data_IF_554803974663
#
_entry.id   IF_554803974663
#
_cell.length_a   1.000
_cell.length_b   1.000
_cell.length_c   1.000
_cell.angle_alpha   90.00
_cell.angle_beta   90.00
_cell.angle_gamma   90.00
#
_symmetry.space_group_name_H-M   'P 1'
#
loop_
_entity.id
_entity.type
_entity.pdbx_description
1 polymer ?
#
# COMPACT_ATOMS: atom_id res chain seq x y z
N UNK A 1 2.46 61.04 -55.40
CA UNK A 1 2.98 60.79 -53.69
C UNK A 1 2.58 60.34 -52.66
N UNK A 2 1.57 60.19 -52.16
CA UNK A 2 0.86 59.96 -51.27
C UNK A 2 0.75 58.34 -51.13
N UNK A 3 0.52 57.89 -52.04
CA UNK A 3 0.19 56.42 -52.51
C UNK A 3 1.59 55.33 -51.54
N UNK A 4 2.31 55.46 -51.83
CA UNK A 4 3.33 54.81 -52.19
C UNK A 4 4.36 55.21 -50.04
N UNK A 5 3.75 56.03 -49.89
CA UNK A 5 4.13 56.85 -48.15
C UNK A 5 3.06 55.55 -47.39
N UNK A 6 1.99 56.00 -47.97
CA UNK A 6 0.73 55.33 -47.28
C UNK A 6 0.58 53.38 -46.98
N UNK A 7 1.19 52.78 -48.07
CA UNK A 7 1.94 51.23 -48.60
C UNK A 7 2.92 51.17 -47.56
N UNK A 8 4.21 51.99 -47.39
CA UNK A 8 5.27 52.30 -46.57
C UNK A 8 4.70 52.34 -45.18
N UNK A 9 3.66 52.80 -45.00
CA UNK A 9 3.18 52.82 -43.54
C UNK A 9 2.87 51.66 -43.10
N UNK A 10 1.37 51.24 -43.89
CA UNK A 10 0.72 49.86 -44.00
C UNK A 10 1.96 48.24 -43.06
N UNK A 11 3.02 48.80 -44.27
CA UNK A 11 3.94 47.43 -44.47
C UNK A 11 4.80 47.79 -42.99
N UNK A 12 5.03 48.39 -42.62
CA UNK A 12 5.64 49.17 -41.10
C UNK A 12 5.19 49.45 -39.90
N UNK A 13 3.97 49.39 -40.29
CA UNK A 13 3.08 49.44 -39.10
C UNK A 13 2.83 48.20 -39.00
N UNK A 14 2.29 46.81 -39.89
CA UNK A 14 2.23 45.57 -39.72
C UNK A 14 3.63 44.60 -39.07
N UNK A 15 4.93 45.50 -39.34
CA UNK A 15 6.15 44.77 -38.82
C UNK A 15 6.54 45.61 -37.42
N UNK A 16 5.55 46.76 -37.04
CA UNK A 16 5.80 47.00 -35.68
C UNK A 16 4.77 46.10 -34.82
N UNK A 17 3.25 46.06 -35.30
CA UNK A 17 2.84 45.00 -34.65
C UNK A 17 3.21 44.00 -34.22
N UNK A 18 4.21 43.55 -35.15
CA UNK A 18 4.59 41.71 -35.27
C UNK A 18 5.75 41.77 -34.08
N UNK A 19 6.25 42.45 -34.18
CA UNK A 19 7.36 42.59 -33.47
C UNK A 19 6.98 43.21 -31.79
N UNK A 20 5.83 43.96 -31.31
CA UNK A 20 5.37 44.43 -30.57
C UNK A 20 4.72 43.40 -29.69
N UNK A 21 3.64 42.28 -30.83
CA UNK A 21 3.28 41.30 -30.16
C UNK A 21 3.98 40.18 -29.89
N UNK A 22 5.11 39.91 -30.73
CA UNK A 22 6.51 38.71 -30.29
C UNK A 22 6.86 39.61 -28.98
N UNK A 23 7.28 40.69 -28.80
CA UNK A 23 7.73 40.46 -27.76
C UNK A 23 6.84 40.81 -26.20
N UNK A 24 5.66 41.27 -26.14
CA UNK A 24 4.19 40.64 -25.34
C UNK A 24 4.31 39.61 -25.02
N UNK A 25 4.77 38.66 -25.79
CA UNK A 25 4.49 36.76 -26.06
C UNK A 25 5.94 36.42 -25.10
N UNK A 26 7.10 36.91 -25.64
CA UNK A 26 8.03 37.40 -24.91
C UNK A 26 8.13 37.49 -23.23
N UNK A 27 7.34 38.45 -23.02
CA UNK A 27 7.24 39.16 -22.07
C UNK A 27 6.15 38.59 -20.62
N UNK A 28 5.32 38.21 -21.36
CA UNK A 28 4.30 36.87 -20.93
C UNK A 28 4.82 35.38 -20.59
N UNK A 29 5.56 34.70 -19.90
CA UNK A 29 6.34 33.57 -19.29
C UNK A 29 5.42 32.50 -19.91
N UNK A 30 5.06 32.23 -21.46
CA UNK A 30 4.31 31.39 -21.55
C UNK A 30 5.04 30.54 -21.96
N UNK A 31 4.34 29.22 -22.07
CA UNK A 31 4.73 27.84 -21.81
C UNK A 31 5.46 26.98 -23.55
N UNK A 32 5.13 28.06 -24.13
CA UNK A 32 5.83 27.60 -25.56
C UNK A 32 6.53 28.83 -26.33
N UNK A 33 7.45 28.35 -26.52
CA UNK A 33 8.22 29.22 -27.62
C UNK A 33 8.04 28.57 -29.13
N UNK A 34 8.26 29.79 -30.10
CA UNK A 34 7.99 29.16 -31.15
C UNK A 34 9.52 29.62 -32.16
N UNK A 35 9.74 28.62 -33.01
CA UNK A 35 10.90 28.89 -33.32
C UNK A 35 11.33 29.54 -34.79
N UNK A 36 12.21 29.90 -35.21
CA UNK A 36 12.40 30.54 -36.31
C UNK A 36 11.91 29.88 -37.47
N UNK A 37 11.67 28.86 -37.36
CA UNK A 37 10.86 27.72 -38.53
C UNK A 37 9.34 27.62 -38.70
N UNK A 38 9.09 28.29 -37.77
CA UNK A 38 7.07 28.58 -36.97
C UNK A 38 7.13 27.41 -36.42
N UNK A 39 8.01 26.10 -35.84
CA UNK A 39 7.43 24.99 -35.09
C UNK A 39 7.41 25.47 -33.61
N UNK A 40 6.40 25.06 -32.82
CA UNK A 40 5.47 24.92 -31.55
C UNK A 40 6.77 24.18 -30.71
N UNK A 41 7.72 25.00 -29.90
CA UNK A 41 8.37 23.94 -29.19
C UNK A 41 7.44 24.51 -27.16
N UNK A 42 7.43 23.46 -26.81
CA UNK A 42 7.45 23.71 -25.16
C UNK A 42 8.98 24.62 -25.17
N UNK A 43 8.73 25.57 -24.35
CA UNK A 43 9.19 26.98 -23.62
C UNK A 43 10.10 25.73 -22.47
N UNK A 44 10.53 24.66 -22.66
CA UNK A 44 11.43 24.44 -21.50
C UNK A 44 12.66 24.84 -21.26
N UNK A 45 12.28 26.06 -20.29
CA UNK A 45 13.90 26.49 -19.94
C UNK A 45 15.17 25.62 -20.03
N UNK A 46 16.13 26.54 -21.09
CA UNK A 46 17.25 25.91 -21.45
C UNK A 46 18.20 25.14 -19.59
N UNK A 47 17.04 25.06 -18.70
CA UNK A 47 17.72 23.87 -17.66
C UNK A 47 17.05 22.79 -17.63
N UNK A 48 17.40 21.43 -18.18
CA UNK A 48 16.65 20.34 -18.37
C UNK A 48 15.83 20.04 -17.13
N UNK A 49 14.81 19.81 -17.38
CA UNK A 49 13.66 18.88 -17.10
C UNK A 49 12.20 19.39 -16.81
N UNK A 50 11.38 19.01 -17.87
CA UNK A 50 9.98 18.97 -17.45
C UNK A 50 9.84 17.72 -16.42
N UNK A 51 9.13 18.78 -15.25
CA UNK A 51 8.87 17.89 -13.78
C UNK A 51 7.42 17.56 -13.89
N UNK A 52 7.03 16.64 -15.03
CA UNK A 52 5.77 16.15 -14.43
C UNK A 52 5.90 15.33 -13.26
N UNK A 53 5.34 16.20 -12.14
CA UNK A 53 5.49 16.16 -10.49
C UNK A 53 5.64 14.58 -10.87
N UNK A 54 6.28 13.71 -10.65
CA UNK A 54 6.81 12.46 -10.39
C UNK A 54 5.88 11.72 -9.36
N UNK A 55 4.47 11.56 -9.41
CA UNK A 55 3.57 10.52 -9.13
C UNK A 55 4.44 9.38 -8.60
N UNK A 56 3.91 9.26 -7.31
CA UNK A 56 5.13 8.31 -6.74
C UNK A 56 4.54 6.62 -7.10
N UNK A 57 5.75 6.29 -7.71
CA UNK A 57 5.60 5.22 -8.51
C UNK A 57 6.89 4.52 -8.48
N UNK A 58 6.27 2.99 -9.00
CA UNK A 58 7.77 1.55 -8.90
C UNK A 58 7.21 0.72 -9.74
N UNK A 59 8.27 -0.24 -10.21
CA UNK A 59 8.30 -1.43 -11.23
C UNK A 59 8.62 -2.53 -10.52
N UNK A 60 7.87 -3.63 -10.14
CA UNK A 60 8.03 -4.66 -9.30
C UNK A 60 8.88 -4.67 -8.25
N UNK A 61 8.27 -3.60 -7.49
CA UNK A 61 8.17 -3.69 -6.05
C UNK A 61 8.06 -4.91 -5.19
N UNK A 62 8.61 -5.71 -4.74
CA UNK A 62 8.35 -6.88 -3.60
C UNK A 62 9.07 -6.10 -2.70
N UNK A 63 8.59 -6.87 -1.41
CA UNK A 63 8.65 -6.55 -0.02
C UNK A 63 8.82 -8.26 0.87
N UNK A 64 9.66 -8.58 1.39
CA UNK A 64 9.39 -9.91 1.84
C UNK A 64 10.89 -10.25 2.94
N UNK A 65 10.23 -11.30 4.14
CA UNK A 65 11.65 -11.73 5.30
C UNK A 65 13.07 -12.08 4.20
N UNK A 66 13.94 -11.21 5.14
CA UNK A 66 15.39 -11.79 4.54
C UNK A 66 15.19 -13.42 4.19
N UNK A 67 15.95 -13.98 3.55
CA UNK A 67 16.23 -15.88 3.57
C UNK A 67 17.11 -15.88 4.42
N UNK A 68 18.18 -14.87 4.95
CA UNK A 68 19.36 -15.57 6.05
C UNK A 68 19.01 -15.16 7.17
N UNK A 69 18.14 -14.53 7.23
CA UNK A 69 17.80 -13.44 8.60
C UNK A 69 16.43 -13.36 8.94
N UNK A 70 15.23 -13.94 8.63
CA UNK A 70 13.52 -14.01 8.52
C UNK A 70 13.11 -13.42 9.61
N UNK A 71 13.49 -13.79 10.30
CA UNK A 71 12.81 -13.18 11.66
C UNK A 71 13.37 -11.56 11.98
N UNK A 72 13.91 -11.07 11.57
CA UNK A 72 14.37 -9.58 11.98
C UNK A 72 14.87 -8.69 11.10
N UNK A 73 15.00 -9.18 9.83
CA UNK A 73 15.28 -8.76 8.14
C UNK A 73 14.40 -8.71 7.59
N UNK A 74 13.69 -7.61 6.95
CA UNK A 74 13.23 -7.50 5.25
C UNK A 74 13.77 -6.55 4.65
N UNK A 75 13.52 -7.82 3.15
CA UNK A 75 14.96 -7.33 1.51
C UNK A 75 13.64 -6.54 1.10
N UNK A 76 13.70 -5.19 0.43
CA UNK A 76 13.16 -4.31 -0.91
C UNK A 76 13.53 -4.32 -1.71
N UNK A 77 13.10 -4.57 -2.74
CA UNK A 77 13.44 -4.69 -4.14
C UNK A 77 12.85 -4.08 -5.04
N UNK A 78 13.51 -3.48 -6.12
CA UNK A 78 12.20 -2.60 -7.24
C UNK A 78 13.25 -2.63 -8.28
N UNK A 79 13.17 -2.60 -9.58
CA UNK A 79 13.19 -2.19 -10.57
C UNK A 79 13.66 -0.28 -10.84
N UNK A 80 12.82 -0.39 -10.53
CA UNK A 80 12.09 1.39 -9.97
C UNK A 80 11.80 1.62 -9.14
N UNK A 81 12.34 2.71 -8.14
CA UNK A 81 11.26 3.29 -6.96
C UNK A 81 11.64 4.93 -7.54
N UNK A 82 10.38 5.74 -7.47
CA UNK A 82 10.33 7.28 -7.10
C UNK A 82 10.23 7.14 -5.49
N UNK A 83 11.52 8.01 -5.27
CA UNK A 83 11.38 8.72 -3.88
C UNK A 83 11.69 9.89 -3.61
N UNK A 84 10.52 10.73 -3.09
CA UNK A 84 10.21 12.19 -2.93
C UNK A 84 10.96 12.91 -3.97
N UNK A 85 10.64 12.29 -5.42
CA UNK A 85 10.40 13.04 -6.48
C UNK A 85 12.32 12.31 -6.73
N UNK A 86 12.44 11.90 -6.59
CA UNK A 86 14.28 11.30 -6.85
C UNK A 86 13.99 9.87 -8.09
N UNK A 87 14.09 9.47 -8.44
CA UNK A 87 13.92 8.20 -9.25
C UNK A 87 15.48 7.21 -9.28
N UNK A 88 14.91 6.26 -8.19
CA UNK A 88 16.22 5.11 -8.04
C UNK A 88 15.94 3.69 -9.13
N UNK A 89 16.80 3.58 -9.42
CA UNK A 89 16.89 2.00 -10.09
C UNK A 89 17.78 0.66 -9.39
N UNK A 90 17.10 -0.21 -10.00
CA UNK A 90 17.72 -1.42 -9.01
C UNK A 90 17.97 -1.64 -7.77
N UNK A 91 16.75 -1.33 -7.32
CA UNK A 91 16.87 -0.85 -5.61
C UNK A 91 16.94 -2.59 -5.20
N UNK A 92 17.85 -2.90 -4.18
CA UNK A 92 17.96 -3.86 -3.59
C UNK A 92 18.75 -3.51 -2.47
N UNK A 93 17.85 -3.46 -1.06
CA UNK A 93 18.57 -3.06 0.44
C UNK A 93 17.61 -4.23 1.08
N UNK A 94 18.35 -4.06 2.13
CA UNK A 94 17.55 -4.72 3.72
C UNK A 94 17.60 -3.32 4.56
N UNK A 95 16.45 -4.15 5.61
CA UNK A 95 16.41 -3.24 6.86
C UNK A 95 16.14 -4.17 8.02
N UNK A 96 17.44 -3.94 8.82
CA UNK A 96 17.84 -4.96 10.07
C UNK A 96 16.78 -4.10 11.58
N UNK A 97 15.50 -4.88 11.55
CA UNK A 97 15.58 -5.21 12.79
C UNK A 97 16.55 -4.25 14.29
N UNK A 98 17.44 -5.39 14.52
CA UNK A 98 17.89 -5.12 15.70
C UNK A 98 18.99 -4.17 15.69
N UNK A 99 19.47 -3.53 14.30
CA UNK A 99 20.36 -2.56 14.14
C UNK A 99 19.12 -1.10 14.07
N UNK A 100 20.42 0.59 14.37
CA UNK A 100 19.95 1.50 14.19
C UNK A 100 20.60 2.28 13.10
N UNK A 101 19.87 3.32 12.65
CA UNK A 101 19.96 4.34 11.33
C UNK A 101 19.73 3.62 10.16
N UNK A 102 20.58 4.04 9.14
CA UNK A 102 20.24 3.49 7.84
C UNK A 102 20.20 1.71 7.56
N UNK A 103 19.21 1.44 6.67
CA UNK A 103 19.87 -0.56 7.02
C UNK A 103 19.02 -0.92 8.38
N UNK A 104 18.55 -0.11 9.16
CA UNK A 104 17.86 -0.91 10.55
C UNK A 104 16.55 0.29 10.81
N UNK A 105 16.46 0.05 12.18
CA UNK A 105 15.37 1.33 12.92
C UNK A 105 15.86 2.98 12.81
N UNK A 106 14.48 3.46 12.65
CA UNK A 106 14.90 5.24 12.65
C UNK A 106 14.98 5.84 14.07
N UNK A 107 14.76 4.78 14.84
CA UNK A 107 14.57 5.33 16.83
C UNK A 107 14.28 4.42 17.41
N UNK A 108 15.31 4.39 18.75
CA UNK A 108 14.44 3.79 20.08
C UNK A 108 15.13 2.30 19.80
N UNK A 109 14.59 1.22 20.51
CA UNK A 109 14.47 -0.46 20.44
C UNK A 109 13.40 -0.69 20.15
N UNK A 110 13.45 -2.37 19.54
CA UNK A 110 12.50 -3.02 19.18
C UNK A 110 11.40 -3.08 20.74
N UNK A 111 10.40 -2.71 19.72
CA UNK A 111 8.97 -2.90 20.36
C UNK A 111 8.42 -4.53 20.11
N UNK A 112 7.72 -5.37 20.88
CA UNK A 112 7.07 -6.36 20.31
C UNK A 112 5.84 -6.10 20.37
N UNK A 113 4.87 -7.26 18.84
CA UNK A 113 3.69 -7.12 18.62
C UNK A 113 3.15 -5.74 18.10
N UNK A 114 4.28 -5.06 17.51
CA UNK A 114 4.58 -3.56 16.64
C UNK A 114 4.47 -3.95 15.34
N UNK A 115 4.05 -2.37 14.86
CA UNK A 115 3.96 -2.60 13.37
C UNK A 115 4.97 -1.68 12.94
N UNK A 116 5.98 -1.99 12.03
CA UNK A 116 6.39 -1.23 11.91
C UNK A 116 6.31 -0.73 9.92
N UNK A 117 6.68 0.37 9.78
CA UNK A 117 6.32 0.77 8.38
C UNK A 117 8.22 0.72 7.53
N UNK A 118 7.76 0.64 6.36
CA UNK A 118 9.06 0.26 5.66
C UNK A 118 9.23 1.52 5.12
N UNK A 119 10.33 1.74 4.96
CA UNK A 119 10.73 3.35 4.27
C UNK A 119 12.15 2.63 2.99
N UNK A 120 12.05 3.37 2.20
CA UNK A 120 13.18 3.39 1.52
C UNK A 120 13.81 5.08 1.77
N UNK A 121 14.99 5.54 1.92
CA UNK A 121 15.69 6.53 2.26
C UNK A 121 16.71 6.59 0.87
N UNK A 122 16.98 7.97 0.80
CA UNK A 122 17.80 8.13 -0.43
C UNK A 122 18.66 9.85 0.12
N UNK A 123 19.76 9.86 -0.29
CA UNK A 123 20.10 10.99 -0.28
C UNK A 123 19.98 11.82 -1.13
N UNK A 124 19.87 13.09 -1.05
CA UNK A 124 19.21 14.78 -2.05
C UNK A 124 19.79 14.34 -4.38
N UNK A 125 20.73 13.38 -4.33
CA UNK A 125 21.10 13.30 -5.61
C UNK A 125 20.52 11.78 -5.68
N UNK A 126 20.39 11.11 -4.95
CA UNK A 126 19.77 9.85 -4.91
C UNK A 126 20.92 9.04 -5.20
N UNK A 127 22.27 9.36 -5.14
CA UNK A 127 23.34 7.90 -5.07
C UNK A 127 23.93 7.16 -3.70
N UNK A 128 23.07 7.89 -2.59
CA UNK A 128 22.90 6.66 -1.17
C UNK A 128 21.39 6.55 -1.34
N UNK A 129 21.00 5.39 -1.33
CA UNK A 129 20.18 4.80 -0.33
C UNK A 129 19.77 3.50 0.38
N UNK A 130 19.03 3.53 1.26
CA UNK A 130 18.98 2.37 2.20
C UNK A 130 17.29 2.04 2.48
N UNK A 131 17.55 1.06 3.35
CA UNK A 131 15.69 0.51 3.90
C UNK A 131 15.73 1.26 4.81
N UNK A 132 14.69 1.58 5.45
CA UNK A 132 14.50 2.37 7.04
C UNK A 132 13.34 1.92 7.50
N UNK A 133 13.39 0.87 9.45
CA UNK A 133 11.99 1.00 9.80
C UNK A 133 11.39 1.65 10.84
N UNK A 134 10.49 2.29 11.10
CA UNK A 134 10.13 3.12 11.79
C UNK A 134 8.29 2.90 12.20
N UNK A 135 8.10 3.20 13.38
CA UNK A 135 7.15 2.79 13.99
C UNK A 135 6.24 4.32 13.93
N UNK A 136 6.48 5.28 12.80
CA UNK A 136 5.47 6.49 12.15
C UNK A 136 5.84 6.13 11.03
N UNK A 137 4.37 5.93 10.30
CA UNK A 137 3.82 6.09 8.90
C UNK A 137 4.04 7.07 8.22
N UNK A 138 4.55 8.02 8.67
CA UNK A 138 4.65 9.08 7.91
C UNK A 138 5.59 10.01 8.05
N UNK A 139 6.25 10.27 9.53
CA UNK A 139 7.27 11.03 10.00
C UNK A 139 8.64 9.78 10.56
N UNK A 140 9.26 9.22 9.80
CA UNK A 140 10.57 8.39 10.33
C UNK A 140 11.69 9.51 10.93
N UNK A 141 12.13 9.16 11.69
CA UNK A 141 13.61 9.99 11.68
C UNK A 141 14.74 9.48 10.85
N UNK A 142 14.98 10.81 10.28
CA UNK A 142 16.35 10.57 9.03
C UNK A 142 17.57 10.47 9.53
N UNK A 143 17.96 9.06 9.33
CA UNK A 143 19.30 9.00 9.64
C UNK A 143 20.39 10.33 8.85
N UNK A 144 21.57 10.78 9.67
CA UNK A 144 22.56 11.44 8.67
C UNK A 144 22.66 11.27 7.14
N UNK A 145 22.59 12.38 6.67
CA UNK A 145 22.93 12.26 4.80
C UNK A 145 21.64 11.89 3.98
N UNK A 146 20.64 11.42 4.66
CA UNK A 146 19.62 11.04 4.15
C UNK A 146 18.16 12.28 4.48
N UNK A 147 17.77 12.59 3.17
CA UNK A 147 16.53 13.88 3.25
C UNK A 147 15.61 13.59 2.22
N UNK A 148 15.42 11.63 1.82
CA UNK A 148 14.51 11.71 0.98
C UNK A 148 13.81 10.01 1.70
N UNK A 149 12.01 10.27 1.36
CA UNK A 149 11.81 9.02 2.12
C UNK A 149 10.63 8.78 1.18
N UNK A 150 10.54 7.27 1.14
CA UNK A 150 9.03 6.94 0.95
C UNK A 150 9.01 5.90 1.38
N UNK A 151 7.87 6.00 2.09
CA UNK A 151 6.60 4.29 2.64
C UNK A 151 6.58 3.41 1.68
N UNK A 152 7.04 2.40 1.36
CA UNK A 152 6.90 1.24 0.54
C UNK A 152 6.59 -0.08 0.78
N UNK A 153 6.28 -0.53 2.39
CA UNK A 153 5.44 -1.53 2.90
C UNK A 153 5.50 -1.19 4.49
N UNK A 154 4.74 -2.20 5.10
CA UNK A 154 4.73 -2.53 6.24
C UNK A 154 5.05 -3.94 6.99
N UNK A 155 5.67 -4.25 8.14
CA UNK A 155 5.87 -5.40 8.42
C UNK A 155 5.52 -5.13 10.22
N UNK A 156 4.78 -6.18 10.76
CA UNK A 156 4.51 -6.77 12.27
C UNK A 156 5.77 -7.75 12.42
N UNK A 157 5.99 -7.37 13.90
CA UNK A 157 6.97 -8.38 14.68
C UNK A 157 5.41 -8.61 15.70
N UNK A 158 5.93 -10.84 16.63
CA UNK A 158 4.88 -11.22 17.26
C UNK A 158 5.92 -10.90 18.80
N UNK A 159 4.92 -11.32 19.41
CA UNK A 159 5.48 -11.58 21.28
C UNK A 159 6.64 -11.97 21.56
N UNK A 160 7.36 -12.28 20.54
CA UNK A 160 8.55 -12.37 20.61
C UNK A 160 10.18 -12.16 19.65
N UNK A 161 9.65 -10.93 19.62
CA UNK A 161 10.03 -9.71 18.36
C UNK A 161 10.72 -10.32 17.15
N UNK A 162 9.75 -11.86 16.34
CA UNK A 162 10.11 -12.41 15.44
C UNK A 162 9.46 -11.63 14.27
N UNK A 163 10.02 -11.05 13.34
CA UNK A 163 8.99 -11.00 12.44
C UNK A 163 7.66 -11.80 11.78
N UNK A 164 6.44 -11.43 11.16
CA UNK A 164 5.39 -12.22 10.70
C UNK A 164 6.29 -12.66 9.04
N UNK A 165 5.68 -13.42 8.96
CA UNK A 165 6.10 -14.23 7.79
C UNK A 165 5.45 -13.89 6.54
N UNK A 166 6.10 -12.61 5.46
CA UNK A 166 5.06 -12.46 4.70
C UNK A 166 6.13 -12.52 3.39
N UNK A 167 4.97 -11.70 1.85
CA UNK A 167 5.82 -11.16 1.12
C UNK A 167 4.73 -10.17 0.61
N UNK A 168 5.56 -9.36 0.12
CA UNK A 168 4.46 -8.14 -0.66
C UNK A 168 4.82 -7.91 -1.83
N UNK A 169 3.76 -7.62 -2.82
CA UNK A 169 4.33 -7.33 -4.11
C UNK A 169 3.04 -5.90 -4.61
N UNK A 170 4.04 -5.16 -5.11
CA UNK A 170 3.03 -3.58 -4.79
C UNK A 170 2.38 -3.60 -3.51
N UNK A 171 1.19 -3.48 -3.45
CA UNK A 171 0.12 -2.97 -2.41
C UNK A 171 -0.11 -4.49 -2.15
N UNK A 172 -0.03 -5.81 -2.46
CA UNK A 172 -0.75 -6.52 -2.18
C UNK A 172 0.41 -7.22 -0.88
N UNK A 173 -0.43 -7.37 0.46
CA UNK A 173 0.77 -8.42 1.13
C UNK A 173 0.09 -9.72 1.41
N UNK A 174 0.54 -10.98 1.43
CA UNK A 174 0.30 -12.21 1.99
C UNK A 174 1.26 -12.58 2.76
N UNK A 175 0.53 -12.86 3.68
CA UNK A 175 1.68 -13.52 4.38
C UNK A 175 1.91 -15.51 3.99
N UNK A 176 3.53 -15.86 4.89
CA UNK A 176 3.67 -16.76 3.99
C UNK A 176 3.27 -17.41 5.23
N UNK A 177 2.94 -18.78 5.24
CA UNK A 177 2.83 -19.86 6.78
C UNK A 177 3.03 -20.84 6.62
N UNK A 178 4.71 -20.81 7.95
CA UNK A 178 5.30 -21.42 8.33
C UNK A 178 5.02 -21.81 9.64
N UNK A 179 4.36 -22.09 10.21
CA UNK A 179 3.93 -21.77 11.99
C UNK A 179 2.97 -21.86 12.64
N UNK A 180 2.21 -21.11 11.96
CA UNK A 180 0.74 -21.02 12.82
C UNK A 180 -0.13 -20.59 12.28
N UNK A 181 -1.39 -20.64 12.25
CA UNK A 181 -2.73 -20.06 11.50
C UNK A 181 -2.61 -18.29 11.86
N UNK A 182 -2.82 -17.66 10.72
CA UNK A 182 -3.64 -15.76 11.09
C UNK A 182 -4.78 -15.63 11.72
N UNK A 183 -5.70 -16.91 12.71
CA UNK A 183 -6.55 -16.94 12.93
C UNK A 183 -7.30 -15.78 13.50
N UNK A 184 -8.00 -15.07 13.23
CA UNK A 184 -8.72 -13.94 14.22
C UNK A 184 -10.01 -14.18 14.85
N UNK A 185 -10.32 -15.72 14.37
CA UNK A 185 -11.87 -16.47 14.50
C UNK A 185 -11.12 -17.87 14.45
N UNK A 186 -11.52 -18.64 15.88
CA UNK A 186 -11.18 -20.21 16.07
C UNK A 186 -12.59 -20.78 16.78
N UNK A 187 -13.51 -21.71 16.06
CA UNK A 187 -14.71 -21.88 16.28
C UNK A 187 -15.70 -21.18 17.10
N UNK A 188 -15.99 -20.04 16.32
CA UNK A 188 -16.42 -19.13 16.74
C UNK A 188 -18.24 -19.50 16.56
N UNK A 189 -19.02 -18.79 17.72
CA UNK A 189 -20.60 -19.49 17.94
C UNK A 189 -21.42 -18.55 18.28
N UNK A 190 -21.24 -17.60 17.69
CA UNK A 190 -22.25 -16.18 18.12
C UNK A 190 -23.42 -16.05 17.15
N UNK A 191 -24.77 -16.32 17.65
CA UNK A 191 -26.09 -15.98 16.73
C UNK A 191 -26.09 -14.98 16.98
N UNK A 192 -25.29 -13.53 17.13
CA UNK A 192 -26.11 -12.62 16.57
C UNK A 192 -24.26 -11.79 16.14
N UNK A 193 -24.52 -10.91 15.83
CA UNK A 193 -23.25 -10.07 14.75
C UNK A 193 -22.61 -9.43 16.39
N UNK A 194 -21.33 -10.32 16.12
CA UNK A 194 -20.16 -9.69 16.98
C UNK A 194 -18.95 -9.60 16.17
N UNK A 195 -18.51 -8.85 16.81
CA UNK A 195 -17.07 -8.31 16.30
C UNK A 195 -15.98 -8.56 16.33
N UNK A 196 -14.88 -8.86 15.68
CA UNK A 196 -13.57 -9.66 16.06
C UNK A 196 -12.78 -8.04 15.36
N UNK A 197 -11.75 -8.43 15.81
CA UNK A 197 -10.45 -7.34 15.28
C UNK A 197 -9.37 -8.73 14.18
N UNK A 198 -8.98 -7.56 13.04
CA UNK A 198 -7.83 -8.20 12.60
C UNK A 198 -6.82 -7.39 12.60
N UNK A 199 -7.00 -6.44 13.88
CA UNK A 199 -5.94 -5.07 14.02
C UNK A 199 -4.08 -6.13 14.44
N UNK A 200 -4.38 -7.31 14.63
CA UNK A 200 -2.92 -8.43 14.58
C UNK A 200 -2.57 -8.16 13.55
N UNK A 201 -3.38 -8.16 12.74
CA UNK A 201 -2.51 -9.37 10.90
C UNK A 201 -3.34 -8.25 9.66
N UNK A 202 -3.45 -6.59 10.70
CA UNK A 202 -3.68 -5.71 9.49
C UNK A 202 -3.52 -4.32 9.94
N UNK A 203 -2.24 -3.54 9.37
CA UNK A 203 -1.73 -2.54 9.51
C UNK A 203 -2.85 -1.60 9.72
N UNK A 204 -2.76 -0.57 10.87
CA UNK A 204 -3.38 1.02 10.92
C UNK A 204 -3.35 1.59 9.19
N UNK A 205 -2.66 1.44 8.41
CA UNK A 205 -2.62 2.23 7.00
C UNK A 205 -3.82 1.73 6.16
N UNK A 206 -4.09 0.32 6.43
CA UNK A 206 -4.70 -0.74 5.59
C UNK A 206 -6.33 -0.96 6.46
N UNK A 207 -7.12 -1.34 5.42
CA UNK A 207 -8.78 -1.93 5.94
C UNK A 207 -8.94 -2.93 4.70
N UNK A 208 -8.21 -2.93 3.72
CA UNK A 208 -8.51 -3.98 2.52
C UNK A 208 -7.73 -5.46 2.93
N UNK A 209 -8.81 -6.48 3.35
CA UNK A 209 -7.87 -7.58 3.76
C UNK A 209 -8.47 -8.65 3.07
N UNK A 210 -7.81 -10.06 2.64
CA UNK A 210 -7.83 -10.78 2.36
C UNK A 210 -7.90 -12.14 3.14
N UNK A 211 -8.81 -13.12 3.18
CA UNK A 211 -9.53 -13.62 4.44
C UNK A 211 -9.58 -14.76 3.68
N UNK A 212 -9.35 -16.33 4.29
CA UNK A 212 -10.09 -17.62 4.27
C UNK A 212 -11.13 -17.95 5.60
N UNK A 213 -12.16 -17.83 4.97
CA UNK A 213 -13.32 -18.03 6.15
C UNK A 213 -13.96 -19.34 6.07
N UNK A 214 -13.95 -20.07 7.22
CA UNK A 214 -14.54 -21.21 6.95
C UNK A 214 -15.72 -21.83 8.29
N UNK A 215 -16.68 -22.50 8.00
CA UNK A 215 -17.53 -22.78 8.95
C UNK A 215 -17.18 -24.74 9.26
N UNK A 216 -16.83 -24.90 9.99
CA UNK A 216 -16.77 -26.42 10.89
C UNK A 216 -17.48 -26.79 12.02
N UNK A 217 -18.07 -28.13 11.82
CA UNK A 217 -19.70 -28.25 12.18
C UNK A 217 -19.51 -29.52 12.40
N UNK A 218 -19.96 -29.89 13.88
CA UNK A 218 -20.44 -31.28 14.22
C UNK A 218 -21.83 -30.91 15.01
N UNK A 219 -23.14 -31.60 14.49
CA UNK A 219 -24.09 -31.75 14.70
C UNK A 219 -24.74 -33.40 15.03
N UNK A 220 -25.89 -33.58 15.85
CA UNK A 220 -25.94 -34.66 16.08
C UNK A 220 -27.52 -34.56 15.37
N UNK A 221 -28.01 -33.96 14.56
CA UNK A 221 -29.42 -33.75 13.78
C UNK A 221 -29.14 -33.58 12.68
N UNK A 222 -30.31 -33.85 11.62
CA UNK A 222 -30.16 -33.05 10.04
C UNK A 222 -30.47 -31.63 10.49
N UNK A 223 -30.01 -30.98 9.92
CA UNK A 223 -29.97 -29.04 10.30
C UNK A 223 -29.04 -28.52 8.98
N UNK A 224 -29.92 -27.48 8.89
CA UNK A 224 -29.51 -26.28 7.92
C UNK A 224 -28.76 -25.21 8.61
N UNK A 225 -26.77 -25.23 8.83
CA UNK A 225 -26.18 -24.16 9.51
C UNK A 225 -26.17 -23.00 8.10
N UNK A 226 -26.13 -22.04 9.10
CA UNK A 226 -25.25 -20.70 8.17
C UNK A 226 -24.59 -19.72 8.51
N UNK A 227 -23.69 -19.11 8.10
CA UNK A 227 -22.93 -17.84 8.77
C UNK A 227 -22.61 -16.74 7.74
N UNK A 228 -22.61 -16.04 8.00
CA UNK A 228 -22.32 -14.39 7.52
C UNK A 228 -20.94 -13.54 8.16
N UNK A 229 -20.34 -12.88 7.22
CA UNK A 229 -19.80 -11.30 7.92
C UNK A 229 -20.26 -10.10 7.82
N UNK A 230 -20.12 -9.28 8.31
CA UNK A 230 -19.96 -7.93 7.50
C UNK A 230 -18.86 -6.99 8.35
N UNK A 231 -19.29 -5.96 7.16
CA UNK A 231 -18.31 -4.38 7.93
C UNK A 231 -19.73 -4.54 9.67
N UNK A 232 -18.80 -3.55 10.56
CA UNK A 232 -19.27 -3.76 11.87
C UNK A 232 -20.27 -2.38 11.46
N UNK A 233 -21.33 -3.09 12.63
CA UNK A 233 -23.12 -2.75 12.11
C UNK A 233 -23.30 -2.04 10.76
N UNK A 234 -23.07 -2.40 9.82
CA UNK A 234 -23.48 -2.60 8.50
C UNK A 234 -25.00 -3.00 8.38
N UNK A 235 -25.66 -2.33 7.72
CA UNK A 235 -26.98 -3.48 6.98
C UNK A 235 -26.58 -4.03 6.28
N UNK A 236 -25.36 -3.99 5.08
CA UNK A 236 -25.38 -4.80 4.34
C UNK A 236 -24.04 -6.31 4.83
N UNK A 237 -24.65 -7.56 4.10
CA UNK A 237 -23.61 -8.46 4.31
C UNK A 237 -23.06 -8.55 3.71
N UNK A 238 -21.30 -9.15 3.72
CA UNK A 238 -20.24 -9.01 3.54
C UNK A 238 -20.12 -10.43 2.30
N UNK A 239 -20.31 -11.33 3.18
CA UNK A 239 -20.05 -12.85 3.13
C UNK A 239 -21.43 -13.89 3.39
N UNK A 240 -21.78 -14.55 3.08
CA UNK A 240 -22.40 -16.01 3.49
C UNK A 240 -22.03 -17.27 2.85
N UNK A 241 -21.89 -18.31 4.05
CA UNK A 241 -21.81 -19.53 3.73
C UNK A 241 -23.19 -20.26 4.18
N UNK A 242 -23.45 -21.59 3.41
CA UNK A 242 -24.40 -22.87 4.02
C UNK A 242 -24.00 -23.74 3.82
N UNK A 243 -24.29 -24.26 4.64
CA UNK A 243 -23.75 -25.96 5.06
C UNK A 243 -25.09 -26.47 5.37
N UNK A 244 -25.56 -27.66 4.91
CA UNK A 244 -26.26 -28.94 5.11
C UNK A 244 -25.71 -30.09 6.11
N UNK A 245 -26.01 -30.03 6.97
CA UNK A 245 -25.57 -31.18 7.84
C UNK A 245 -26.48 -31.94 8.23
N UNK A 246 -26.20 -33.51 8.00
CA UNK A 246 -26.49 -34.54 7.65
C UNK A 246 -26.40 -35.83 9.16
N UNK A 247 -27.01 -36.53 9.95
CA UNK A 247 -26.07 -37.17 11.10
C UNK A 247 -25.21 -38.61 10.71
N UNK A 248 -24.26 -38.42 11.62
CA UNK A 248 -23.66 -38.88 12.81
C UNK A 248 -22.26 -38.62 13.15
N UNK A 249 -21.81 -37.93 14.11
CA UNK A 249 -20.49 -37.67 14.55
C UNK A 249 -18.73 -37.22 13.43
N UNK A 250 -19.69 -36.79 12.41
CA UNK A 250 -18.55 -36.26 11.31
C UNK A 250 -18.55 -34.79 11.37
N UNK A 251 -17.23 -34.16 11.06
CA UNK A 251 -16.97 -32.83 11.38
C UNK A 251 -16.93 -32.52 9.45
N UNK A 252 -17.89 -31.55 9.32
CA UNK A 252 -18.24 -30.98 7.88
C UNK A 252 -17.11 -29.56 8.23
N UNK A 253 -17.10 -29.47 6.52
CA UNK A 253 -16.15 -27.87 6.54
C UNK A 253 -16.66 -27.23 5.09
N UNK A 254 -17.11 -26.25 5.43
CA UNK A 254 -16.98 -25.78 3.98
C UNK A 254 -15.81 -23.96 4.48
N UNK A 255 -15.47 -23.57 3.10
CA UNK A 255 -14.34 -22.68 2.74
C UNK A 255 -14.68 -21.63 1.87
N UNK A 256 -14.37 -20.53 1.86
CA UNK A 256 -14.30 -19.79 1.03
C UNK A 256 -13.55 -18.55 1.39
N UNK A 257 -13.11 -17.74 0.16
CA UNK A 257 -11.96 -17.27 -0.16
C UNK A 257 -12.24 -15.51 -0.33
N UNK A 258 -11.91 -14.39 0.33
CA UNK A 258 -12.76 -13.43 0.15
C UNK A 258 -11.92 -12.41 0.66
N UNK A 259 -12.43 -11.20 -0.40
CA UNK A 259 -11.89 -9.82 0.27
C UNK A 259 -12.81 -9.04 0.64
N UNK A 260 -11.96 -8.18 1.89
CA UNK A 260 -13.33 -7.74 2.89
C UNK A 260 -12.85 -6.18 3.39
N UNK A 261 -13.64 -5.39 3.43
CA UNK A 261 -13.32 -3.98 3.49
C UNK A 261 -13.30 -3.62 5.60
N UNK A 262 -12.74 -3.55 6.12
CA UNK A 262 -13.02 -3.23 7.75
C UNK A 262 -13.07 -2.05 7.81
N UNK A 263 -13.46 -2.00 9.36
CA UNK A 263 -13.19 -0.21 9.87
C UNK A 263 -12.51 0.26 10.15
N UNK A 264 -12.55 1.60 10.27
CA UNK A 264 -11.40 2.25 11.29
C UNK A 264 -10.45 1.38 12.22
N UNK A 265 -11.12 0.82 13.20
CA UNK A 265 -10.52 -0.24 13.88
C UNK A 265 -9.97 -1.42 13.50
N UNK A 266 -10.46 -2.04 12.33
CA UNK A 266 -9.68 -2.88 12.03
C UNK A 266 -10.40 -4.00 12.15
N UNK A 267 -11.86 -3.81 12.32
CA UNK A 267 -13.08 -5.20 12.83
C UNK A 267 -13.87 -5.00 11.15
N UNK A 268 -14.12 -6.65 11.64
CA UNK A 268 -15.60 -7.41 11.17
C UNK A 268 -16.25 -8.51 12.46
N UNK A 269 -17.40 -8.23 11.82
CA UNK A 269 -18.42 -9.01 12.26
C UNK A 269 -19.00 -10.43 11.76
N UNK A 270 -18.97 -11.09 12.74
CA UNK A 270 -19.55 -12.60 12.13
C UNK A 270 -20.68 -13.18 13.28
N UNK A 271 -21.33 -14.00 12.32
CA UNK A 271 -22.91 -14.48 13.11
C UNK A 271 -22.68 -15.63 12.17
N UNK A 272 -23.49 -17.08 13.50
CA UNK A 272 -23.53 -18.36 12.49
C UNK A 272 -25.05 -18.57 13.44
N UNK A 273 -25.68 -18.70 12.37
CA UNK A 273 -27.28 -19.05 12.40
C UNK A 273 -27.75 -20.23 13.72
N UNK A 274 -27.24 -21.03 14.42
CA UNK A 274 -27.13 -21.90 15.51
C UNK A 274 -26.05 -22.06 16.06
N UNK A 275 -25.72 -22.72 17.70
CA UNK A 275 -24.41 -23.23 18.29
C UNK A 275 -24.89 -24.70 17.63
N UNK A 276 -23.60 -25.17 17.47
CA UNK A 276 -23.15 -26.96 16.65
C UNK A 276 -23.60 -27.36 18.39
N UNK A 277 -24.38 -28.63 18.14
CA UNK A 277 -24.18 -29.25 19.27
C UNK A 277 -23.58 -30.73 19.82
N UNK A 278 -22.39 -30.74 18.54
CA UNK A 278 -21.49 -32.02 18.94
C UNK A 278 -19.83 -30.88 18.46
N UNK A 279 -19.61 -29.41 18.49
CA UNK A 279 -18.62 -28.75 18.39
C UNK A 279 -18.41 -27.90 16.82
N UNK A 280 -17.02 -27.26 17.14
CA UNK A 280 -17.02 -26.46 15.74
C UNK A 280 -17.27 -24.96 15.72
N UNK A 281 -17.47 -24.35 14.72
CA UNK A 281 -18.05 -23.18 14.49
C UNK A 281 -17.29 -22.72 13.06
N UNK A 282 -17.42 -20.86 13.49
CA UNK A 282 -16.98 -20.11 12.21
C UNK A 282 -15.46 -20.02 12.65
N UNK A 283 -14.46 -20.22 11.66
CA UNK A 283 -12.92 -19.71 11.51
C UNK A 283 -12.91 -19.00 10.71
N UNK A 284 -11.61 -17.79 10.67
CA UNK A 284 -11.39 -17.00 10.09
C UNK A 284 -9.94 -16.28 10.08
N UNK A 285 -9.60 -16.71 9.23
CA UNK A 285 -7.89 -16.86 9.07
C UNK A 285 -7.71 -14.95 7.84
N UNK A 286 -6.44 -14.74 8.33
CA UNK A 286 -5.88 -13.36 7.57
C UNK A 286 -5.07 -14.16 6.68
N UNK A 287 -5.16 -13.91 5.34
CA UNK A 287 -4.31 -14.50 4.15
C UNK A 287 -3.31 -12.94 4.31
N UNK A 288 -3.75 -11.91 4.00
CA UNK A 288 -3.35 -11.09 3.96
C UNK A 288 -3.43 -9.73 3.76
N UNK A 289 -3.17 -8.27 2.93
CA UNK A 289 -4.10 -7.66 3.38
C UNK A 289 -3.29 -6.18 2.04
N UNK A 290 -3.84 -5.18 1.87
CA UNK A 290 -3.44 -4.26 0.90
C UNK A 290 -3.18 -2.89 1.35
N UNK A 291 -1.98 -2.49 1.16
CA UNK A 291 -0.72 -1.74 1.90
C UNK A 291 -1.35 -0.15 1.12
N UNK A 292 -1.85 0.61 1.78
CA UNK A 292 -2.24 1.87 1.14
C UNK A 292 -0.89 2.67 1.57
N UNK A 293 0.37 3.04 0.68
CA UNK A 293 1.22 3.37 0.56
C UNK A 293 1.42 4.73 -0.35
#
# INVERSE_FOLDING_TARGET
>A
MARKILDGMFAGAGFIIVVALAFAIAWAGDVFTVDKDGTLKFAVSDAGKITVGATESYVNLVIQNNSGAATNKVDITADVLTVDGIRLESVNVSADITAAGAGGRDAGSEAANMWYYVFVIANNDGTSWNGLLSTSSTSPTMPSGFTKKRRVGTVRNDGSSNFLQFVQEGSKVRYSAPGGTNDILVAGQATSFTAISAAAFVPPTSRAVALAWNMTLGHNAVSVFWAQTRKPSAAAITSHLQMLSSPINNLLTEASYMEQILDDSRQLEYYISAVPSAGGGVYINVLGYFDRM
#
